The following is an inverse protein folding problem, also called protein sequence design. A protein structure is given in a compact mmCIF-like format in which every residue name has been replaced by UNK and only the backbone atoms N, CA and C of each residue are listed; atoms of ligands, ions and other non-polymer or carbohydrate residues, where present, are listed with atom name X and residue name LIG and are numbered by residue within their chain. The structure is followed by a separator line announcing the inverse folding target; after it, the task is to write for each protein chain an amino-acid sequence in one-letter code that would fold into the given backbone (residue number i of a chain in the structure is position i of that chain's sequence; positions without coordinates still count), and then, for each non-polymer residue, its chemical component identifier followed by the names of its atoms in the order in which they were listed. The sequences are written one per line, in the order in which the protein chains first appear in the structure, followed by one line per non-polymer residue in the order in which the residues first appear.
data_IF_676622138975
#
_entry.id   IF_676622138975
#
_cell.length_a   1.000
_cell.length_b   1.000
_cell.length_c   1.000
_cell.angle_alpha   90.00
_cell.angle_beta   90.00
_cell.angle_gamma   90.00
#
_symmetry.space_group_name_H-M   'P 1'
#
loop_
_entity.id
_entity.type
_entity.pdbx_description
1 polymer ?
#
# COMPACT_ATOMS: atom_id res chain seq x y z
N UNK A 1 -6.52 25.89 24.49
CA UNK A 1 -5.48 24.13 24.75
C UNK A 1 -6.19 23.05 23.16
N UNK A 2 -5.59 23.22 22.61
CA UNK A 2 -6.07 22.24 21.58
C UNK A 2 -5.19 21.39 21.81
N UNK A 3 -6.01 19.59 22.11
CA UNK A 3 -5.37 18.53 22.26
C UNK A 3 -4.97 18.61 20.89
N UNK A 4 -3.38 17.89 20.94
CA UNK A 4 -3.19 17.16 19.71
C UNK A 4 -3.94 15.90 19.90
N UNK A 5 -4.34 15.51 18.53
CA UNK A 5 -4.85 14.59 18.05
C UNK A 5 -3.82 13.05 18.49
N UNK A 6 -4.35 12.18 19.38
CA UNK A 6 -3.71 11.36 20.19
C UNK A 6 -2.87 10.40 18.96
N UNK A 7 -1.93 10.24 18.62
CA UNK A 7 -1.07 9.48 17.80
C UNK A 7 -2.15 7.75 17.71
N UNK A 8 -2.07 7.46 16.89
CA UNK A 8 -2.69 6.26 16.56
C UNK A 8 -1.87 5.36 16.90
N UNK A 9 -2.50 4.65 18.15
CA UNK A 9 -1.74 3.41 18.63
C UNK A 9 -1.39 1.75 17.75
N UNK A 10 -0.37 1.72 17.28
CA UNK A 10 -0.32 0.51 16.63
C UNK A 10 -0.78 -0.69 17.18
N UNK A 11 -1.01 -1.33 17.03
CA UNK A 11 -1.52 -3.03 17.66
C UNK A 11 -0.41 -3.61 17.65
N UNK A 12 0.14 -3.96 18.73
CA UNK A 12 0.81 -5.23 19.11
C UNK A 12 0.87 -6.22 18.47
N UNK A 13 1.74 -7.21 18.32
CA UNK A 13 2.17 -8.15 17.34
C UNK A 13 0.70 -9.15 17.89
N UNK A 14 0.15 -9.93 17.11
CA UNK A 14 -0.34 -11.20 16.94
C UNK A 14 -2.03 -10.76 18.02
N UNK A 15 -2.07 -9.74 18.13
CA UNK A 15 -3.23 -9.20 18.92
C UNK A 15 -4.06 -8.60 17.43
N UNK A 16 -5.77 -9.26 17.50
CA UNK A 16 -6.67 -8.35 16.52
C UNK A 16 -7.20 -7.36 17.10
N UNK A 17 -6.89 -5.86 16.53
CA UNK A 17 -7.19 -4.51 16.94
C UNK A 17 -8.82 -4.19 16.15
N UNK A 18 -9.80 -3.90 16.26
CA UNK A 18 -10.94 -3.51 15.97
C UNK A 18 -10.40 -1.77 15.17
N UNK A 19 -10.64 -1.44 14.14
CA UNK A 19 -10.16 -0.02 13.77
C UNK A 19 -11.65 0.65 13.07
N UNK A 20 -12.38 0.32 12.06
CA UNK A 20 -13.82 0.21 11.89
C UNK A 20 -14.66 -0.48 12.21
N UNK A 21 -16.09 -0.35 12.34
CA UNK A 21 -17.20 -0.98 12.53
C UNK A 21 -17.20 -2.54 11.86
N UNK A 22 -16.30 -2.86 10.63
CA UNK A 22 -16.12 -3.68 9.77
C UNK A 22 -14.71 -4.20 9.59
N UNK A 23 -13.73 -3.56 9.95
CA UNK A 23 -12.66 -3.67 9.64
C UNK A 23 -11.55 -3.89 11.04
N UNK A 24 -11.01 -5.24 10.92
CA UNK A 24 -9.64 -5.20 12.55
C UNK A 24 -8.67 -5.56 11.62
N UNK A 25 -7.38 -5.42 11.88
CA UNK A 25 -5.76 -5.42 11.80
C UNK A 25 -5.38 -6.29 12.72
N UNK A 26 -4.17 -7.08 12.12
CA UNK A 26 -3.40 -7.92 12.79
C UNK A 26 -2.57 -7.54 12.38
N UNK A 27 -1.43 -7.62 12.69
CA UNK A 27 -0.18 -7.26 12.71
C UNK A 27 0.92 -8.23 12.57
N UNK A 28 1.95 -8.57 11.87
CA UNK A 28 2.75 -9.24 11.74
C UNK A 28 3.95 -9.30 11.89
N UNK A 29 4.64 -10.35 12.93
CA UNK A 29 5.98 -9.88 13.53
C UNK A 29 6.94 -10.08 12.40
N UNK A 30 7.29 -9.26 11.54
CA UNK A 30 8.18 -8.91 10.24
C UNK A 30 9.09 -7.38 10.06
N UNK A 31 8.86 -6.80 10.49
CA UNK A 31 9.31 -5.17 11.23
C UNK A 31 10.21 -5.23 10.22
N UNK A 32 11.08 -4.63 9.48
CA UNK A 32 11.98 -4.46 8.49
C UNK A 32 12.23 -2.87 8.45
N UNK A 33 13.05 -2.40 7.31
CA UNK A 33 13.49 -0.94 6.95
C UNK A 33 12.00 -0.47 5.62
N UNK A 34 11.56 -1.85 5.58
CA UNK A 34 10.56 -1.29 4.26
C UNK A 34 9.68 -1.97 4.80
N UNK A 35 8.92 -2.20 5.59
CA UNK A 35 7.76 -2.70 6.84
C UNK A 35 7.58 -2.59 7.71
N UNK A 36 8.55 -1.13 7.93
CA UNK A 36 8.12 -0.57 9.53
C UNK A 36 8.27 -0.99 10.71
N UNK A 37 7.40 -1.09 11.11
CA UNK A 37 6.69 -2.47 12.73
C UNK A 37 6.30 -3.99 12.16
N UNK A 38 5.92 -4.19 10.85
CA UNK A 38 5.06 -5.42 10.04
C UNK A 38 3.81 -5.20 9.23
N UNK A 39 4.13 -5.90 8.87
CA UNK A 39 2.31 -5.84 7.54
C UNK A 39 1.33 -6.29 8.30
N UNK A 40 0.34 -5.23 7.90
CA UNK A 40 -0.82 -4.92 8.70
C UNK A 40 -1.53 -6.26 7.62
N UNK A 41 -1.55 -7.42 8.42
CA UNK A 41 -3.14 -8.09 7.68
C UNK A 41 -4.44 -7.50 7.69
N UNK A 42 -5.57 -7.69 6.88
CA UNK A 42 -6.85 -6.58 7.47
C UNK A 42 -7.32 -7.81 7.06
N UNK A 43 -8.97 -7.56 8.63
CA UNK A 43 -9.88 -8.54 8.29
C UNK A 43 -10.76 -7.82 8.41
N UNK A 44 -11.83 -7.97 7.37
CA UNK A 44 -13.07 -7.22 6.81
C UNK A 44 -14.57 -8.06 7.19
N UNK A 45 -15.42 -7.80 7.72
CA UNK A 45 -16.75 -8.71 8.32
C UNK A 45 -17.37 -7.87 8.53
N UNK A 46 -18.57 -7.57 8.48
CA UNK A 46 -19.74 -6.59 8.76
C UNK A 46 -20.12 -7.29 10.20
N UNK A 47 -21.01 -6.42 10.63
CA UNK A 47 -21.38 -6.92 11.90
C UNK A 47 -22.13 -7.70 11.99
N UNK A 48 -22.37 -9.01 12.28
CA UNK A 48 -23.13 -9.97 12.72
C UNK A 48 -22.66 -10.93 11.44
N UNK A 49 -22.12 -10.52 10.85
CA UNK A 49 -21.57 -11.14 9.82
C UNK A 49 -20.64 -13.08 9.92
N UNK A 50 -21.08 -13.97 9.74
CA UNK A 50 -20.37 -15.28 10.07
C UNK A 50 -18.82 -15.26 9.12
N UNK A 51 -19.12 -14.39 7.94
CA UNK A 51 -18.35 -14.86 7.10
C UNK A 51 -16.80 -13.41 7.40
N UNK A 52 -15.65 -13.70 6.55
CA UNK A 52 -15.04 -12.53 6.66
C UNK A 52 -13.80 -12.50 5.23
N UNK A 53 -13.42 -11.94 5.39
CA UNK A 53 -12.16 -11.29 4.00
C UNK A 53 -10.96 -11.27 4.55
N UNK A 54 -9.98 -11.83 4.18
CA UNK A 54 -8.64 -11.39 4.66
C UNK A 54 -7.71 -10.30 3.39
N UNK A 55 -7.47 -9.48 3.72
CA UNK A 55 -6.59 -9.16 2.91
C UNK A 55 -4.94 -9.01 3.56
N UNK A 56 -3.98 -9.18 1.99
CA UNK A 56 -2.54 -9.82 2.48
C UNK A 56 -2.35 -10.28 3.37
N UNK A 57 -2.04 -11.84 3.27
CA UNK A 57 -1.97 -12.54 4.51
C UNK A 57 -0.59 -12.96 5.02
N UNK A 58 0.52 -11.90 4.35
CA UNK A 58 1.58 -11.10 5.49
C UNK A 58 2.65 -12.77 4.37
N UNK A 59 3.95 -12.52 5.24
CA UNK A 59 5.10 -13.41 5.09
C UNK A 59 5.15 -14.58 4.63
N UNK A 60 6.33 -15.03 4.28
CA UNK A 60 6.37 -16.62 4.40
C UNK A 60 6.59 -16.69 5.54
N UNK A 61 6.90 -18.37 6.38
CA UNK A 61 6.99 -18.97 7.33
C UNK A 61 6.87 -18.30 8.49
N UNK A 62 5.82 -17.34 9.01
CA UNK A 62 4.96 -16.66 9.69
C UNK A 62 3.88 -17.35 10.25
N UNK A 63 4.05 -18.61 10.74
CA UNK A 63 3.10 -19.62 11.01
C UNK A 63 2.11 -19.25 12.01
N UNK A 64 2.77 -18.44 13.09
CA UNK A 64 1.41 -17.63 14.30
C UNK A 64 0.79 -17.06 13.83
N UNK A 65 0.77 -15.53 13.00
CA UNK A 65 0.00 -14.86 12.19
C UNK A 65 -0.66 -15.53 11.03
N UNK A 66 -0.49 -16.72 10.21
CA UNK A 66 -1.04 -17.65 9.52
C UNK A 66 -1.77 -18.01 10.11
N UNK A 67 -1.95 -18.94 11.31
CA UNK A 67 -2.66 -19.57 12.44
C UNK A 67 -3.78 -18.42 13.16
N UNK A 68 -3.21 -17.37 13.28
CA UNK A 68 -4.43 -16.68 13.95
C UNK A 68 -5.35 -16.17 12.77
N UNK A 69 -5.23 -15.71 11.84
CA UNK A 69 -5.71 -15.53 10.36
C UNK A 69 -6.65 -16.41 10.06
N UNK A 70 -6.06 -17.71 10.14
CA UNK A 70 -6.81 -19.12 9.71
C UNK A 70 -7.71 -19.12 10.77
N UNK A 71 -7.79 -18.64 12.03
CA UNK A 71 -8.64 -18.73 13.08
C UNK A 71 -9.48 -17.79 13.35
N UNK A 72 -10.07 -16.54 12.20
CA UNK A 72 -11.08 -16.19 11.96
C UNK A 72 -12.26 -16.97 11.53
N UNK A 73 -13.68 -16.92 12.08
CA UNK A 73 -14.66 -17.31 11.98
C UNK A 73 -14.26 -16.99 10.52
N UNK A 74 -14.98 -18.39 9.31
CA UNK A 74 -15.69 -18.46 8.02
C UNK A 74 -14.89 -17.19 7.16
N UNK A 75 -13.53 -17.55 6.76
CA UNK A 75 -12.70 -17.12 6.01
C UNK A 75 -13.15 -17.48 4.61
N UNK A 76 -14.06 -16.50 3.82
CA UNK A 76 -14.70 -16.67 2.36
C UNK A 76 -13.57 -16.18 1.52
N UNK A 77 -12.84 -15.10 1.64
CA UNK A 77 -11.96 -14.78 0.62
C UNK A 77 -10.71 -13.99 1.25
N UNK A 78 -9.30 -14.63 0.28
CA UNK A 78 -8.38 -13.49 0.69
C UNK A 78 -8.32 -12.55 -0.80
N UNK A 79 -7.98 -11.39 -0.75
CA UNK A 79 -7.67 -10.29 -1.20
C UNK A 79 -6.03 -10.12 -1.05
N UNK A 80 -5.44 -9.62 -2.04
CA UNK A 80 -3.79 -9.27 -2.20
C UNK A 80 -4.05 -7.68 -2.96
N UNK A 81 -3.28 -7.13 -2.43
CA UNK A 81 -2.76 -5.70 -2.76
C UNK A 81 -2.18 -5.95 -3.82
N UNK A 82 -0.94 -6.41 -4.04
CA UNK A 82 0.28 -6.57 -4.62
C UNK A 82 1.30 -7.97 -4.62
N UNK A 83 1.89 -7.79 -5.64
CA UNK A 83 2.81 -9.42 -5.71
C UNK A 83 3.94 -9.08 -4.56
N UNK A 84 4.37 -8.35 -3.66
CA UNK A 84 6.13 -8.03 -2.76
C UNK A 84 5.07 -9.59 -1.73
N UNK A 85 6.45 -10.04 -1.38
CA UNK A 85 6.55 -11.32 -0.84
C UNK A 85 5.71 -11.54 0.74
N UNK A 86 6.08 -10.19 1.64
CA UNK A 86 5.38 -9.82 3.13
C UNK A 86 3.64 -9.57 2.76
N UNK A 87 3.30 -9.67 1.64
CA UNK A 87 1.79 -9.84 1.25
C UNK A 87 1.17 -10.50 0.91
N UNK A 88 1.93 -11.38 -0.35
CA UNK A 88 1.86 -12.80 -0.96
C UNK A 88 2.52 -13.93 -0.50
N UNK A 89 3.41 -14.03 0.22
CA UNK A 89 4.54 -15.10 0.75
C UNK A 89 4.04 -16.53 1.62
N UNK A 90 2.14 -15.97 2.21
CA UNK A 90 1.37 -17.00 3.23
C UNK A 90 0.18 -17.03 2.41
N UNK A 91 -0.09 -16.76 1.31
CA UNK A 91 -1.33 -17.22 0.02
C UNK A 91 -1.12 -18.69 0.32
N UNK A 92 -0.70 -19.50 0.31
CA UNK A 92 -0.28 -21.22 0.29
C UNK A 92 -0.74 -21.64 1.72
N UNK A 93 -0.33 -21.08 2.53
CA UNK A 93 -0.40 -21.77 3.92
C UNK A 93 -1.88 -21.42 4.36
N UNK A 94 -2.29 -20.23 4.12
CA UNK A 94 -3.74 -19.66 4.37
C UNK A 94 -4.67 -20.45 3.50
N UNK A 95 -4.52 -20.64 2.22
CA UNK A 95 -5.69 -21.29 1.32
C UNK A 95 -5.86 -23.14 1.46
N UNK A 96 -4.54 -23.76 1.96
CA UNK A 96 -4.53 -25.00 2.42
C UNK A 96 -5.46 -25.33 4.08
N UNK A 97 -5.54 -24.00 4.74
CA UNK A 97 -6.11 -23.85 6.25
C UNK A 97 -7.52 -23.53 6.16
N UNK A 98 -7.40 -22.58 5.12
CA UNK A 98 -9.20 -22.35 5.27
C UNK A 98 -10.07 -22.79 3.82
N UNK A 99 -9.19 -23.60 2.92
CA UNK A 99 -10.08 -23.41 1.45
C UNK A 99 -10.72 -21.98 0.60
N UNK A 100 -10.40 -21.20 1.43
CA UNK A 100 -10.94 -19.73 0.89
C UNK A 100 -10.00 -19.41 -0.17
N UNK A 101 -10.76 -18.97 -1.50
CA UNK A 101 -10.30 -18.68 -2.43
C UNK A 101 -9.25 -17.62 -2.02
N UNK A 102 -8.36 -17.15 -3.42
CA UNK A 102 -7.69 -16.19 -3.21
C UNK A 102 -7.74 -15.70 -4.60
N UNK A 103 -8.05 -13.65 -4.48
CA UNK A 103 -8.14 -13.14 -5.80
C UNK A 103 -6.59 -12.07 -5.58
N UNK A 104 -6.01 -11.83 -6.67
CA UNK A 104 -4.85 -10.33 -6.86
C UNK A 104 -5.18 -10.08 -8.23
N UNK A 105 -4.48 -9.28 -8.71
CA UNK A 105 -4.24 -8.83 -10.24
C UNK A 105 -3.59 -9.58 -11.09
N UNK A 106 -2.24 -10.50 -10.31
CA UNK A 106 -1.67 -11.27 -10.94
C UNK A 106 -1.98 -12.47 -10.91
N UNK A 107 -2.42 -13.00 -11.92
CA UNK A 107 -3.31 -14.93 -12.05
C UNK A 107 -2.20 -15.47 -11.17
N UNK A 108 -0.85 -15.51 -11.32
CA UNK A 108 0.18 -16.14 -10.21
C UNK A 108 -0.13 -16.19 -8.33
N UNK A 109 -1.10 -15.48 -8.36
CA UNK A 109 -1.27 -14.96 -6.54
C UNK A 109 -2.84 -15.39 -6.47
N UNK A 110 -3.24 -15.78 -7.51
CA UNK A 110 -4.82 -16.81 -7.43
C UNK A 110 -4.65 -17.94 -6.90
N UNK A 111 -5.50 -18.31 -5.97
CA UNK A 111 -6.27 -19.87 -5.68
C UNK A 111 -7.56 -19.55 -5.53
N UNK A 112 -7.83 -20.85 -6.82
CA UNK A 112 -9.33 -21.34 -6.56
C UNK A 112 -10.28 -19.73 -7.06
N UNK A 113 -9.75 -18.56 -7.56
CA UNK A 113 -10.46 -17.48 -7.57
C UNK A 113 -10.24 -16.67 -9.27
N UNK A 114 -10.69 -16.36 -9.83
CA UNK A 114 -10.46 -15.56 -10.91
C UNK A 114 -9.35 -14.01 -10.19
N UNK A 115 -8.69 -13.68 -11.12
CA UNK A 115 -7.08 -12.21 -11.56
C UNK A 115 -8.73 -10.94 -11.11
N UNK A 116 -8.12 -10.10 -10.43
CA UNK A 116 -8.96 -8.80 -9.78
C UNK A 116 -9.09 -8.01 -11.30
N UNK A 117 -10.15 -7.42 -11.82
CA UNK A 117 -10.61 -6.22 -12.39
C UNK A 117 -10.74 -4.92 -11.97
N UNK A 118 -10.22 -3.93 -12.64
CA UNK A 118 -10.69 -2.60 -11.96
C UNK A 118 -12.08 -1.80 -11.86
N UNK A 119 -12.77 -1.52 -10.98
CA UNK A 119 -13.99 -1.08 -10.44
C UNK A 119 -14.80 -2.46 -10.49
N UNK A 120 -14.62 -4.01 -10.56
CA UNK A 120 -15.04 -4.64 -10.01
C UNK A 120 -15.65 -4.57 -8.74
N UNK A 121 -16.90 -4.84 -8.29
CA UNK A 121 -17.40 -4.85 -7.14
C UNK A 121 -17.54 -6.06 -6.74
N UNK A 122 -17.23 -6.45 -5.55
CA UNK A 122 -17.15 -7.46 -4.44
C UNK A 122 -17.88 -7.63 -3.57
N UNK A 123 -19.58 -8.43 -3.38
CA UNK A 123 -20.17 -8.22 -2.55
C UNK A 123 -19.94 -9.52 -1.77
N UNK A 124 -19.48 -9.11 -0.74
CA UNK A 124 -18.94 -10.87 0.30
C UNK A 124 -18.59 -10.13 2.09
N UNK A 125 -19.03 -10.89 2.93
CA UNK A 125 -19.07 -11.07 4.06
C UNK A 125 -19.90 -9.82 4.67
N UNK A 126 -20.92 -8.97 4.16
CA UNK A 126 -21.88 -8.00 4.25
C UNK A 126 -21.65 -7.08 3.71
N UNK A 127 -20.25 -7.01 2.96
CA UNK A 127 -19.40 -5.59 2.82
C UNK A 127 -20.04 -5.34 1.20
N UNK A 128 -19.46 -4.29 0.99
CA UNK A 128 -19.58 -3.82 -0.79
C UNK A 128 -17.72 -3.45 -0.58
N UNK A 129 -16.92 -4.35 -1.82
CA UNK A 129 -15.63 -4.00 -1.76
C UNK A 129 -15.50 -3.66 -3.37
N UNK A 130 -14.95 -2.28 -3.53
CA UNK A 130 -14.99 -2.23 -4.70
C UNK A 130 -13.12 -1.81 -5.07
N UNK A 131 -12.72 -2.72 -6.07
CA UNK A 131 -11.55 -2.85 -6.08
C UNK A 131 -11.13 -1.59 -7.23
N UNK A 132 -10.30 -1.24 -6.83
CA UNK A 132 -9.36 0.17 -7.53
C UNK A 132 -8.08 -0.27 -8.04
N UNK A 133 -7.90 -0.07 -9.48
CA UNK A 133 -6.14 -0.15 -9.56
C UNK A 133 -5.64 1.12 -9.25
N UNK A 134 -4.20 0.56 -8.37
CA UNK A 134 -3.55 1.53 -7.76
C UNK A 134 -2.01 1.59 -8.54
N UNK A 135 -1.55 1.31 -9.58
CA UNK A 135 -0.19 0.83 -9.98
C UNK A 135 0.50 2.22 -9.29
N UNK A 136 1.55 1.93 -9.64
CA UNK A 136 2.78 2.82 -9.28
C UNK A 136 3.88 2.78 -7.98
N UNK A 137 3.56 2.55 -7.37
CA UNK A 137 4.68 1.17 -6.43
C UNK A 137 5.27 -0.05 -7.09
N UNK A 138 4.00 -0.71 -7.29
CA UNK A 138 4.37 -1.24 -8.62
C UNK A 138 3.69 -1.98 -9.78
N UNK A 139 3.76 -2.41 -10.52
CA UNK A 139 2.82 -2.57 -12.08
C UNK A 139 1.05 -2.73 -11.64
N UNK A 140 1.44 -4.11 -10.29
CA UNK A 140 -0.13 -4.86 -10.08
C UNK A 140 -0.49 -4.09 -9.12
N UNK A 141 -0.26 -3.16 -8.44
CA UNK A 141 -1.33 -2.38 -7.00
C UNK A 141 -2.37 -2.13 -7.36
N UNK A 142 -2.97 -2.68 -6.38
CA UNK A 142 -4.82 -2.62 -6.14
C UNK A 142 -4.62 -2.06 -5.30
N UNK A 143 -6.29 -0.75 -4.65
CA UNK A 143 -6.49 -0.45 -3.54
C UNK A 143 -8.26 -1.33 -3.69
N UNK A 144 -8.89 -1.52 -2.04
CA UNK A 144 -10.02 -1.69 -1.74
C UNK A 144 -10.78 -0.48 -1.41
N UNK A 145 -11.71 -0.51 -1.72
CA UNK A 145 -12.40 0.59 -0.98
C UNK A 145 -13.53 -0.28 -0.43
N UNK A 146 -14.05 -0.09 1.00
CA UNK A 146 -14.57 -1.14 1.53
C UNK A 146 -15.51 -0.47 1.86
N UNK A 147 -16.65 -0.52 1.81
CA UNK A 147 -18.02 0.01 1.89
C UNK A 147 -19.52 -0.52 3.08
N UNK A 148 -20.09 0.09 3.99
CA UNK A 148 -20.74 -0.09 5.04
C UNK A 148 -22.04 1.10 5.30
N UNK A 149 -22.99 0.75 5.20
CA UNK A 149 -24.02 2.00 6.04
C UNK A 149 -23.46 2.93 5.83
N UNK A 150 -22.86 3.72 4.50
CA UNK A 150 -22.41 5.10 4.78
C UNK A 150 -20.71 5.28 5.17
N UNK A 151 -20.08 4.14 5.84
CA UNK A 151 -19.15 4.23 6.72
C UNK A 151 -18.32 3.94 5.18
N UNK A 152 -16.95 4.29 4.98
CA UNK A 152 -15.71 4.23 3.83
C UNK A 152 -14.80 3.61 4.56
N UNK A 153 -13.97 3.13 3.89
CA UNK A 153 -12.06 3.01 4.14
C UNK A 153 -11.67 2.26 3.16
N UNK A 154 -10.21 2.76 2.46
CA UNK A 154 -9.47 2.61 1.93
C UNK A 154 -8.12 1.81 2.02
N UNK A 155 -8.26 0.37 2.02
CA UNK A 155 -7.18 -0.43 2.05
C UNK A 155 -6.32 -0.29 0.71
N UNK A 156 -5.33 0.58 1.32
CA UNK A 156 -3.97 0.85 0.06
C UNK A 156 -3.23 0.15 -0.29
N UNK A 157 -2.61 -1.20 0.54
CA UNK A 157 -1.29 -1.83 0.22
C UNK A 157 -0.40 -0.81 0.58
N UNK A 158 0.97 -0.83 -0.42
CA UNK A 158 1.30 -0.04 -0.27
C UNK A 158 1.92 1.02 -1.48
N UNK A 159 0.63 1.37 -2.05
CA UNK A 159 0.46 2.52 -2.23
C UNK A 159 0.39 3.99 -1.28
N UNK A 160 0.00 3.71 0.02
CA UNK A 160 0.41 4.62 0.34
C UNK A 160 0.21 4.05 1.76
N UNK A 161 1.17 4.24 2.70
CA UNK A 161 1.58 3.71 4.16
C UNK A 161 1.38 4.61 5.26
N UNK A 162 1.07 4.04 6.13
CA UNK A 162 0.35 4.78 7.75
C UNK A 162 1.24 5.85 8.19
N UNK A 163 3.08 6.40 7.89
CA UNK A 163 4.05 7.16 8.06
C UNK A 163 5.06 6.69 7.04
N UNK A 164 6.04 7.75 6.90
CA UNK A 164 6.50 7.76 5.58
C UNK A 164 5.99 8.00 4.11
N UNK A 165 7.11 7.61 3.56
CA UNK A 165 6.73 7.56 2.00
C UNK A 165 7.03 6.19 1.25
N UNK A 166 6.10 6.10 0.04
CA UNK A 166 6.53 4.63 -0.22
C UNK A 166 7.53 4.56 -1.31
N UNK A 167 8.35 3.30 -1.81
CA UNK A 167 8.82 3.21 -2.93
C UNK A 167 8.86 2.90 -3.59
N UNK A 168 8.84 3.38 -4.94
CA UNK A 168 8.82 2.67 -6.18
C UNK A 168 9.48 1.84 -6.31
N UNK A 169 9.20 0.53 -6.83
CA UNK A 169 9.48 -0.06 -7.43
C UNK A 169 10.50 -0.37 -8.79
N UNK A 170 11.62 -0.54 -8.50
CA UNK A 170 12.66 -0.61 -10.08
C UNK A 170 12.61 -1.01 -11.19
N UNK A 171 11.56 -2.42 -10.59
CA UNK A 171 11.47 -3.68 -11.72
C UNK A 171 10.25 -2.97 -12.70
N UNK A 172 9.14 -2.62 -12.18
CA UNK A 172 8.11 -2.38 -13.13
C UNK A 172 7.52 -1.19 -12.17
N UNK A 173 7.86 -0.61 -11.17
CA UNK A 173 7.08 0.37 -10.88
C UNK A 173 6.91 1.41 -11.82
N UNK A 174 5.91 3.04 -11.24
CA UNK A 174 5.79 3.89 -12.56
C UNK A 174 5.66 5.34 -11.26
N UNK A 175 6.12 6.23 -11.43
CA UNK A 175 6.38 7.59 -10.75
C UNK A 175 4.79 7.76 -12.01
N UNK A 176 4.62 8.12 -12.87
CA UNK A 176 3.79 8.34 -14.04
C UNK A 176 2.31 8.19 -12.93
N UNK A 177 2.39 6.52 -12.86
CA UNK A 177 1.15 5.60 -12.61
C UNK A 177 1.17 5.92 -11.55
N UNK A 178 1.86 5.96 -10.43
CA UNK A 178 1.69 6.34 -9.12
C UNK A 178 0.80 7.47 -8.71
N UNK A 179 1.60 8.71 -9.38
CA UNK A 179 0.80 10.00 -9.63
C UNK A 179 -0.57 9.80 -9.65
N UNK A 180 -1.01 9.47 -10.97
CA UNK A 180 -2.30 9.16 -11.47
C UNK A 180 -3.02 8.13 -10.03
N UNK A 181 -2.29 7.58 -9.60
CA UNK A 181 -3.15 6.61 -8.73
C UNK A 181 -3.22 7.51 -7.24
N UNK A 182 -2.86 7.98 -6.83
CA UNK A 182 -2.36 9.11 -5.77
C UNK A 182 -3.93 10.05 -6.15
N UNK A 183 -3.97 11.02 -7.83
CA UNK A 183 -5.07 11.29 -7.55
C UNK A 183 -6.35 10.70 -7.69
N UNK A 184 -6.15 9.32 -7.99
CA UNK A 184 -7.79 8.42 -8.02
C UNK A 184 -7.81 8.81 -6.92
N UNK A 185 -7.25 7.83 -5.91
CA UNK A 185 -6.95 8.10 -4.12
C UNK A 185 -7.78 9.18 -3.88
N UNK A 186 -7.39 10.14 -4.02
CA UNK A 186 -7.77 11.82 -3.73
C UNK A 186 -9.27 11.94 -3.86
N UNK A 187 -9.59 10.86 -5.00
CA UNK A 187 -11.17 11.50 -5.44
C UNK A 187 -11.94 10.37 -4.95
N UNK A 188 -11.68 8.60 -5.38
CA UNK A 188 -12.51 7.66 -4.91
C UNK A 188 -12.68 7.64 -3.22
N UNK A 189 -10.77 7.81 -2.79
CA UNK A 189 -11.35 7.77 -1.49
C UNK A 189 -11.87 8.80 -0.40
N UNK A 190 -12.04 10.03 -0.87
CA UNK A 190 -12.94 10.80 -0.26
C UNK A 190 -13.91 10.50 0.90
N UNK A 191 -13.54 11.17 2.18
CA UNK A 191 -13.99 10.35 3.88
C UNK A 191 -13.75 8.89 4.18
N UNK A 192 -13.37 8.26 3.26
CA UNK A 192 -12.59 7.10 3.84
C UNK A 192 -11.72 7.05 4.98
N UNK A 193 -11.64 6.27 5.88
CA UNK A 193 -10.36 5.76 6.66
C UNK A 193 -9.38 5.40 5.96
N UNK A 194 -8.45 5.30 6.25
CA UNK A 194 -7.20 4.81 5.74
C UNK A 194 -6.58 3.74 6.50
N UNK A 195 -6.41 2.36 5.68
CA UNK A 195 -6.22 1.31 6.01
C UNK A 195 -4.44 0.81 5.65
N UNK A 196 -3.44 1.28 5.97
CA UNK A 196 -2.42 0.73 4.87
C UNK A 196 -1.65 -0.63 5.51
N UNK A 197 -1.04 -1.16 4.51
CA UNK A 197 -0.73 -2.30 4.78
C UNK A 197 0.81 -2.38 5.95
N UNK A 198 1.56 -1.24 5.97
CA UNK A 198 2.33 -0.76 7.15
C UNK A 198 2.55 0.74 7.61
N UNK A 199 2.62 0.53 8.81
CA UNK A 199 2.67 1.38 10.15
C UNK A 199 0.50 1.76 10.26
N UNK A 200 0.66 2.70 11.20
CA UNK A 200 -0.93 3.29 11.31
C UNK A 200 -1.62 3.30 10.35
N UNK A 201 -3.02 3.17 11.06
CA UNK A 201 -4.52 3.55 10.23
C UNK A 201 -4.06 5.45 10.39
N UNK A 202 -4.98 5.54 9.92
CA UNK A 202 -5.38 7.02 10.00
C UNK A 202 -6.86 7.22 9.61
N UNK A 203 -8.20 8.08 10.39
CA UNK A 203 -9.39 8.55 10.33
C UNK A 203 -9.80 9.15 8.88
N UNK A 204 -8.82 9.41 8.09
CA UNK A 204 -8.94 10.01 6.84
C UNK A 204 -7.80 9.81 5.62
N UNK A 205 -8.26 9.52 4.56
CA UNK A 205 -7.19 8.93 3.55
C UNK A 205 -6.70 10.35 3.01
N UNK A 206 -7.69 11.43 2.22
CA UNK A 206 -7.42 12.33 1.81
C UNK A 206 -6.46 13.32 1.84
N UNK A 207 -6.12 13.82 3.60
CA UNK A 207 -5.51 14.37 3.79
C UNK A 207 -3.51 13.79 3.66
N UNK A 208 -3.65 12.24 3.82
CA UNK A 208 -2.52 11.85 3.47
C UNK A 208 -2.29 11.47 2.31
N UNK A 209 -3.04 11.07 1.10
CA UNK A 209 -3.12 10.96 -0.26
C UNK A 209 -2.44 12.68 -0.99
N UNK A 210 -2.83 13.59 -0.49
CA UNK A 210 -2.58 15.04 -0.77
C UNK A 210 -0.89 15.23 -0.06
N UNK A 211 -0.47 15.11 0.70
CA UNK A 211 0.47 15.00 1.32
C UNK A 211 1.31 14.33 0.54
N UNK A 212 1.34 13.02 0.00
CA UNK A 212 2.38 11.98 -0.31
C UNK A 212 2.23 12.94 -1.93
N UNK A 213 1.48 13.56 -3.05
CA UNK A 213 1.33 13.72 -3.88
C UNK A 213 2.30 15.48 -3.83
N UNK A 214 2.00 16.03 -2.89
CA UNK A 214 2.53 17.29 -2.92
C UNK A 214 4.45 17.13 -2.38
N UNK A 215 4.67 15.97 -1.82
CA UNK A 215 6.04 15.31 -1.03
C UNK A 215 6.44 15.34 -2.79
N UNK A 216 5.90 14.18 -3.80
CA UNK A 216 6.22 14.10 -4.48
C UNK A 216 6.25 14.80 -6.11
N UNK A 217 5.82 16.19 -5.76
CA UNK A 217 5.68 17.08 -7.17
C UNK A 217 7.10 18.41 -6.31
N UNK A 218 7.03 18.07 -4.90
CA UNK A 218 8.18 18.95 -4.41
C UNK A 218 9.60 18.40 -5.05
N UNK A 219 9.62 17.15 -5.07
CA UNK A 219 10.65 16.58 -5.20
C UNK A 219 10.86 16.30 -7.05
N UNK A 220 10.29 16.53 -7.71
CA UNK A 220 10.23 16.34 -9.02
C UNK A 220 10.83 17.80 -9.38
N UNK A 221 10.21 19.22 -8.58
CA UNK A 221 10.63 20.33 -8.50
C UNK A 221 12.32 20.67 -8.05
N UNK A 222 12.62 19.83 -7.08
CA UNK A 222 14.03 19.77 -6.78
C UNK A 222 14.83 19.34 -7.81
N UNK A 223 14.54 18.30 -8.46
CA UNK A 223 15.23 17.26 -9.35
C UNK A 223 15.56 18.52 -11.17
N UNK A 224 14.13 18.83 -11.16
CA UNK A 224 14.15 19.87 -12.48
C UNK A 224 15.32 21.02 -12.34
N UNK A 225 15.11 22.01 -10.82
CA UNK A 225 15.84 22.97 -10.55
C UNK A 225 17.40 22.69 -10.77
N UNK A 226 17.60 21.39 -10.34
CA UNK A 226 19.36 20.63 -9.96
C UNK A 226 19.29 20.57 -11.70
N UNK A 227 18.38 19.96 -12.97
CA UNK A 227 18.79 19.85 -14.13
C UNK A 227 18.89 21.20 -14.90
N UNK A 228 18.31 22.06 -14.22
CA UNK A 228 18.39 23.88 -14.91
C UNK A 228 20.25 24.27 -14.64
N UNK A 229 20.01 24.29 -13.35
CA UNK A 229 21.32 24.43 -12.53
C UNK A 229 22.56 23.77 -13.31
N UNK A 230 22.27 22.85 -13.52
CA UNK A 230 23.64 21.89 -14.47
C UNK A 230 23.50 22.27 -15.96
N UNK A 231 22.89 23.01 -16.42
CA UNK A 231 22.43 22.97 -17.98
C UNK A 231 21.95 21.92 -18.57
N UNK A 232 21.74 20.65 -18.23
CA UNK A 232 21.28 19.23 -19.23
C UNK A 232 20.06 19.16 -18.52
N UNK A 233 19.37 18.18 -20.15
CA UNK A 233 18.35 18.10 -19.88
C UNK A 233 17.89 16.64 -19.57
N UNK A 234 16.92 16.22 -18.89
CA UNK A 234 16.20 14.91 -18.09
C UNK A 234 17.23 13.93 -19.05
N UNK A 235 16.88 13.79 -20.33
CA UNK A 235 17.35 12.78 -21.23
C UNK A 235 18.83 12.30 -21.02
N UNK A 236 19.47 13.19 -20.91
CA UNK A 236 21.05 13.71 -20.96
C UNK A 236 21.68 13.01 -19.48
N UNK A 237 20.58 13.43 -18.34
CA UNK A 237 20.81 13.60 -16.75
C UNK A 237 21.49 11.68 -16.70
N UNK A 238 22.72 11.71 -15.71
CA UNK A 238 22.97 10.41 -15.08
C UNK A 238 22.14 10.29 -13.51
N UNK A 239 21.61 9.38 -13.21
CA UNK A 239 20.90 9.66 -11.65
C UNK A 239 22.15 9.71 -10.64
N UNK A 240 23.34 9.11 -10.86
CA UNK A 240 24.15 9.37 -9.53
C UNK A 240 24.94 11.04 -9.51
N UNK A 241 25.20 11.45 -10.90
CA UNK A 241 25.18 13.06 -11.05
C UNK A 241 24.34 13.90 -9.86
N UNK A 242 23.04 13.71 -10.59
CA UNK A 242 22.06 14.41 -9.68
C UNK A 242 21.56 14.15 -8.82
N UNK A 243 21.89 12.57 -7.81
CA UNK A 243 22.29 12.00 -6.40
C UNK A 243 23.22 13.55 -5.83
N UNK A 244 24.17 13.26 -6.38
CA UNK A 244 25.62 14.36 -5.51
C UNK A 244 25.48 16.03 -5.74
N UNK A 245 24.48 15.95 -6.34
CA UNK A 245 24.12 17.86 -6.42
C UNK A 245 22.92 17.83 -5.28
N UNK A 246 22.32 17.08 -5.13
CA UNK A 246 20.33 17.64 -5.00
C UNK A 246 20.33 16.63 -2.96
N UNK A 247 21.30 15.62 -3.02
CA UNK A 247 21.82 14.88 -1.44
C UNK A 247 22.81 15.06 -1.26
N UNK A 248 23.41 15.88 -1.46
CA UNK A 248 25.09 16.06 -0.85
C UNK A 248 25.15 16.17 0.18
N UNK A 249 24.29 16.75 1.16
CA UNK A 249 24.17 16.59 2.45
C UNK A 249 23.43 15.50 2.88
N UNK A 250 23.38 14.57 2.27
CA UNK A 250 22.81 13.14 2.71
C UNK A 250 23.72 12.14 3.11
N UNK A 251 23.70 11.19 4.24
CA UNK A 251 24.83 9.97 4.60
C UNK A 251 24.76 9.71 2.72
N UNK A 252 26.30 8.85 2.78
CA UNK A 252 26.22 8.41 1.69
C UNK A 252 25.73 7.15 1.29
N UNK A 253 25.33 5.86 2.91
CA UNK A 253 24.54 4.94 2.77
C UNK A 253 23.36 5.05 2.38
N UNK A 254 22.64 6.23 2.12
CA UNK A 254 21.49 6.14 1.35
C UNK A 254 21.26 6.98 0.29
N UNK A 255 22.67 7.07 -0.50
CA UNK A 255 22.76 7.03 -1.91
C UNK A 255 22.03 6.09 -2.87
N UNK A 256 22.58 4.83 -2.79
CA UNK A 256 21.93 3.88 -3.40
C UNK A 256 19.99 3.81 -3.53
N UNK A 257 19.70 4.05 -2.20
CA UNK A 257 17.93 4.34 -1.87
C UNK A 257 17.77 5.99 -3.16
N UNK A 258 18.20 7.01 -2.63
CA UNK A 258 18.29 8.15 -3.54
C UNK A 258 18.46 8.27 -5.12
N UNK A 259 19.72 7.07 -5.42
CA UNK A 259 19.48 6.75 -6.81
C UNK A 259 18.61 6.44 -7.60
N UNK A 260 17.87 4.87 -6.62
CA UNK A 260 16.33 4.87 -6.93
C UNK A 260 15.72 6.00 -7.05
N UNK A 261 15.14 6.37 -6.39
CA UNK A 261 14.00 7.88 -6.55
C UNK A 261 14.59 8.48 -7.50
N UNK A 262 15.90 9.18 -7.50
CA UNK A 262 15.95 10.25 -8.72
C UNK A 262 16.03 9.58 -10.12
N UNK A 263 16.14 7.82 -10.45
CA UNK A 263 15.83 7.45 -11.78
C UNK A 263 14.39 7.58 -11.67
N UNK A 264 13.60 7.07 -11.05
CA UNK A 264 11.81 7.29 -11.22
C UNK A 264 11.44 8.83 -11.37
N UNK A 265 12.38 9.54 -11.31
CA UNK A 265 12.08 10.93 -11.04
C UNK A 265 12.51 11.93 -12.62
N UNK A 266 13.58 11.22 -12.99
CA UNK A 266 14.11 11.58 -14.27
C UNK A 266 13.23 10.83 -15.03
N UNK A 267 13.16 9.24 -14.91
CA UNK A 267 12.27 8.66 -16.15
C UNK A 267 11.04 9.82 -16.50
N UNK A 268 10.25 9.82 -15.13
CA UNK A 268 9.13 11.03 -15.45
C UNK A 268 9.21 11.89 -16.27
N UNK A 269 10.18 12.89 -15.49
CA UNK A 269 10.59 14.07 -16.07
C UNK A 269 10.58 13.95 -17.98
N UNK A 270 11.66 12.70 -18.60
CA UNK A 270 11.89 12.12 -19.82
C UNK A 270 10.87 12.67 -20.45
N UNK A 271 9.49 11.81 -19.66
CA UNK A 271 8.00 11.79 -20.77
C UNK A 271 7.44 13.09 -20.52
N UNK A 272 7.88 14.29 -20.36
CA UNK A 272 7.32 15.40 -20.25
C UNK A 272 8.10 16.84 -21.07
N UNK A 273 9.03 16.20 -21.19
CA UNK A 273 10.16 16.93 -22.47
C UNK A 273 10.18 16.30 -23.90
#
# INVERSE_FOLDING_TARGET
MSESPAEPTHPAYGQLRQVTPYASVLLCDNAGVMELDGTNSWILRAPGCKECVVVDPGPPRHKKHVKALAAQPGVALTLITHRHFDHTGAIDALHKRTGAPTRARLREHCRDGAPLRDREVIDVAGLRITVLYTPGHTGDSVSFLVELDGHRAMITGDTILGTGTTVIDPSDGSLRDYMGSLNRLIVDGAEAALLPAHGPDHPRLEPVARFYKAHREERLDQIQRALDEMGISARKAKPMKVVRKVYADVDKKLWPAARMSVKAQLEYLREHE
#
